data_IF_766629429526
#
_entry.id   IF_766629429526
#
_cell.length_a   1.000
_cell.length_b   1.000
_cell.length_c   1.000
_cell.angle_alpha   90.00
_cell.angle_beta   90.00
_cell.angle_gamma   90.00
#
_symmetry.space_group_name_H-M   'P 1'
#
loop_
_entity.id
_entity.type
_entity.pdbx_description
1 polymer ?
#
# COMPACT_ATOMS: atom_id res chain seq x y z
N UNK A 1 -50.07 20.94 -12.30
CA UNK A 1 -48.95 19.89 -12.57
C UNK A 1 -48.17 19.04 -11.23
N UNK A 2 -48.21 18.20 -12.04
CA UNK A 2 -48.09 16.99 -10.74
C UNK A 2 -46.95 16.44 -9.80
N UNK A 3 -47.47 16.68 -8.74
CA UNK A 3 -46.69 15.71 -7.19
C UNK A 3 -45.52 14.61 -7.60
N UNK A 4 -46.25 13.99 -8.30
CA UNK A 4 -45.47 12.67 -9.14
C UNK A 4 -44.53 12.30 -9.86
N UNK A 5 -44.23 14.22 -10.67
CA UNK A 5 -42.92 14.32 -11.93
C UNK A 5 -42.02 14.64 -10.80
N UNK A 6 -42.24 15.40 -9.49
CA UNK A 6 -41.07 16.10 -8.82
C UNK A 6 -40.29 14.82 -7.86
N UNK A 7 -40.99 13.96 -7.46
CA UNK A 7 -40.49 12.70 -6.95
C UNK A 7 -39.66 11.90 -7.56
N UNK A 8 -39.88 11.39 -9.06
CA UNK A 8 -39.10 10.37 -9.71
C UNK A 8 -37.91 11.46 -10.34
N UNK A 9 -37.94 12.84 -10.02
CA UNK A 9 -36.68 13.77 -10.61
C UNK A 9 -36.02 13.40 -9.25
N UNK A 10 -36.36 14.08 -8.14
CA UNK A 10 -35.61 13.79 -6.73
C UNK A 10 -34.96 12.08 -6.75
N UNK A 11 -35.43 11.37 -6.87
CA UNK A 11 -35.04 9.57 -7.31
C UNK A 11 -34.06 10.13 -7.48
N UNK A 12 -33.93 10.32 -8.89
CA UNK A 12 -33.14 10.38 -10.46
C UNK A 12 -31.43 11.14 -9.72
N UNK A 13 -31.56 12.47 -9.13
CA UNK A 13 -30.93 12.97 -8.71
C UNK A 13 -30.15 12.37 -7.67
N UNK A 14 -30.91 11.88 -6.76
CA UNK A 14 -30.19 10.77 -5.46
C UNK A 14 -28.87 9.79 -5.91
N UNK A 15 -29.86 9.44 -7.10
CA UNK A 15 -29.18 8.28 -7.85
C UNK A 15 -27.87 8.81 -8.38
N UNK A 16 -27.59 9.81 -8.67
CA UNK A 16 -26.84 10.27 -9.68
C UNK A 16 -25.87 11.30 -8.12
N UNK A 17 -26.50 11.07 -7.41
CA UNK A 17 -25.20 11.95 -6.23
C UNK A 17 -24.39 10.92 -5.56
N UNK A 18 -25.45 9.44 -5.62
CA UNK A 18 -24.99 8.23 -5.16
C UNK A 18 -23.88 7.96 -5.98
N UNK A 19 -24.13 7.57 -7.12
CA UNK A 19 -22.76 7.63 -8.25
C UNK A 19 -21.96 8.03 -8.58
N UNK A 20 -22.05 9.08 -8.11
CA UNK A 20 -20.51 10.36 -8.11
C UNK A 20 -19.84 10.05 -7.04
N UNK A 21 -20.45 9.85 -5.64
CA UNK A 21 -19.47 9.67 -3.76
C UNK A 21 -18.91 8.42 -4.58
N UNK A 22 -19.79 7.18 -4.66
CA UNK A 22 -19.56 6.12 -5.10
C UNK A 22 -18.00 6.07 -6.57
N UNK A 23 -17.74 7.08 -7.14
CA UNK A 23 -16.80 7.00 -7.93
C UNK A 23 -15.96 7.55 -7.60
N UNK A 24 -15.73 8.87 -6.93
CA UNK A 24 -14.93 9.19 -6.27
C UNK A 24 -14.04 8.96 -5.02
N UNK A 25 -15.04 7.90 -4.26
CA UNK A 25 -14.55 7.08 -3.11
C UNK A 25 -13.98 5.96 -3.89
N UNK A 26 -13.99 4.87 -4.67
CA UNK A 26 -13.13 4.25 -5.77
C UNK A 26 -12.35 4.83 -6.70
N UNK A 27 -12.04 5.57 -6.69
CA UNK A 27 -11.00 6.89 -7.68
C UNK A 27 -9.71 6.99 -6.64
N UNK A 28 -10.40 7.22 -5.31
CA UNK A 28 -9.07 7.39 -4.51
C UNK A 28 -8.41 6.24 -3.94
N UNK A 29 -9.39 5.23 -3.41
CA UNK A 29 -8.79 3.45 -2.99
C UNK A 29 -7.80 3.31 -4.94
N UNK A 30 -8.28 3.42 -6.16
CA UNK A 30 -7.51 2.98 -7.06
C UNK A 30 -6.32 4.18 -6.97
N UNK A 31 -6.15 5.12 -6.69
CA UNK A 31 -4.96 6.27 -6.89
C UNK A 31 -3.88 5.33 -5.14
N UNK A 32 -4.81 4.85 -4.58
CA UNK A 32 -3.92 4.18 -3.12
C UNK A 32 -3.22 3.47 -3.80
N UNK A 33 -4.11 2.41 -4.48
CA UNK A 33 -3.12 1.00 -5.34
C UNK A 33 -2.60 1.23 -6.42
N UNK A 34 -2.32 2.69 -7.12
CA UNK A 34 -1.59 2.86 -8.23
C UNK A 34 -0.30 3.46 -7.13
N UNK A 35 -0.01 3.82 -6.81
CA UNK A 35 1.58 4.44 -5.74
C UNK A 35 1.73 3.12 -4.97
N UNK A 36 1.15 2.01 -5.35
CA UNK A 36 2.31 0.97 -4.38
C UNK A 36 2.49 0.17 -5.56
N UNK A 37 4.25 -0.27 -5.59
CA UNK A 37 4.72 -1.26 -5.94
C UNK A 37 4.01 -2.98 -5.50
N UNK A 38 3.45 -3.10 -6.68
CA UNK A 38 3.01 -4.86 -6.89
C UNK A 38 4.21 -5.47 -6.38
N UNK A 39 4.02 -7.17 -5.78
CA UNK A 39 5.15 -8.22 -5.64
C UNK A 39 5.83 -8.19 -6.88
N UNK A 40 7.21 -8.25 -6.72
CA UNK A 40 8.23 -8.76 -8.08
C UNK A 40 8.37 -7.55 -8.93
N UNK A 41 7.96 -6.55 -8.61
CA UNK A 41 7.88 -5.28 -9.24
C UNK A 41 9.02 -4.37 -8.84
N UNK A 42 9.96 -4.03 -9.91
CA UNK A 42 11.29 -3.07 -9.38
C UNK A 42 11.18 -1.56 -8.24
N UNK A 43 12.28 -2.01 -7.39
CA UNK A 43 12.07 -0.67 -6.46
C UNK A 43 13.81 -0.35 -6.70
N UNK A 44 13.59 1.13 -6.66
CA UNK A 44 14.81 1.54 -6.35
C UNK A 44 16.21 1.42 -5.44
N UNK A 45 15.30 1.68 -4.03
CA UNK A 45 16.02 1.82 -2.67
C UNK A 45 15.08 1.14 -1.63
N UNK A 46 15.70 0.72 -0.48
CA UNK A 46 15.20 1.18 1.45
C UNK A 46 13.81 2.22 1.38
N UNK A 47 13.65 2.89 0.36
CA UNK A 47 12.86 4.40 0.93
C UNK A 47 11.76 3.54 0.17
N UNK A 48 12.08 3.48 -0.86
CA UNK A 48 10.87 2.39 -1.46
C UNK A 48 10.24 1.36 -0.67
N UNK A 49 10.55 0.69 0.19
CA UNK A 49 10.04 -0.20 1.06
C UNK A 49 8.34 0.37 1.69
N UNK A 50 8.16 1.52 2.16
CA UNK A 50 7.15 2.28 2.10
C UNK A 50 6.27 2.27 0.76
N UNK A 51 6.97 2.33 -0.55
CA UNK A 51 6.06 1.99 -1.92
C UNK A 51 5.68 0.34 -2.16
N UNK A 52 6.43 -0.51 -1.38
CA UNK A 52 5.95 -1.83 -2.11
C UNK A 52 4.86 -2.23 -1.42
N UNK A 53 4.04 -2.64 -1.75
CA UNK A 53 2.81 -3.16 -1.12
C UNK A 53 3.03 -4.16 0.13
N UNK A 54 3.74 -5.09 -0.36
CA UNK A 54 4.92 -5.87 1.39
C UNK A 54 5.31 -4.79 2.38
N UNK A 55 5.61 -3.56 1.64
CA UNK A 55 6.04 -2.94 2.28
C UNK A 55 7.85 -3.19 2.28
N UNK A 56 8.19 -4.13 1.79
CA UNK A 56 9.55 -5.06 1.44
C UNK A 56 10.03 -4.40 0.16
N UNK A 57 11.14 -3.70 -0.16
CA UNK A 57 12.23 -3.49 -1.25
C UNK A 57 13.38 -4.04 -1.13
N UNK A 58 13.55 -5.59 -1.82
CA UNK A 58 14.90 -6.01 -1.45
C UNK A 58 16.24 -5.49 -2.21
N UNK A 59 17.19 -4.77 -1.91
CA UNK A 59 18.37 -4.60 -2.42
C UNK A 59 19.60 -5.34 -2.64
N UNK A 60 19.22 -6.77 -1.91
CA UNK A 60 20.82 -7.14 -1.98
C UNK A 60 19.90 -8.95 -1.88
N UNK A 61 20.51 -9.75 -3.03
CA UNK A 61 20.31 -11.41 -3.16
C UNK A 61 19.93 -11.27 -4.63
N UNK A 62 19.35 -12.74 -5.28
CA UNK A 62 18.96 -12.65 -6.90
C UNK A 62 18.21 -12.41 -7.32
N UNK A 63 17.40 -11.31 -5.57
CA UNK A 63 15.84 -10.61 -6.46
C UNK A 63 16.51 -9.19 -6.23
N UNK A 64 17.32 -8.94 -6.41
CA UNK A 64 17.68 -7.18 -6.32
C UNK A 64 16.77 -6.38 -6.75
N UNK A 65 16.67 -5.26 -6.22
CA UNK A 65 15.70 -3.93 -7.08
C UNK A 65 14.37 -4.29 -6.94
N UNK A 66 13.51 -5.41 -6.41
CA UNK A 66 12.53 -5.68 -6.30
C UNK A 66 11.55 -6.12 -5.06
N UNK A 67 10.30 -5.69 -5.49
CA UNK A 67 9.69 -5.85 -3.91
C UNK A 67 9.15 -7.29 -3.16
N UNK A 68 9.19 -7.80 -2.48
CA UNK A 68 9.28 -9.00 -2.14
C UNK A 68 8.49 -9.23 -0.80
N UNK A 69 7.71 -11.15 -1.02
CA UNK A 69 7.18 -10.57 0.61
C UNK A 69 7.58 -11.03 2.06
N UNK A 70 8.94 -11.99 1.81
CA UNK A 70 9.51 -12.32 2.53
C UNK A 70 10.68 -11.08 2.55
N UNK A 71 11.18 -10.88 3.85
CA UNK A 71 12.37 -10.01 3.56
C UNK A 71 13.92 -11.38 3.94
N UNK A 72 14.81 -11.21 3.69
CA UNK A 72 15.52 -11.96 4.65
C UNK A 72 16.77 -10.90 5.18
N UNK A 73 16.33 -9.61 5.71
CA UNK A 73 17.41 -8.74 6.09
C UNK A 73 18.00 -9.17 7.78
N UNK A 74 19.61 -8.90 7.52
CA UNK A 74 19.73 -9.97 8.57
C UNK A 74 20.21 -8.72 9.61
N UNK A 75 20.69 -9.15 10.96
CA UNK A 75 20.94 -7.93 12.22
C UNK A 75 21.98 -6.90 11.69
N UNK A 76 21.96 -5.61 11.83
CA UNK A 76 22.36 -4.20 11.68
C UNK A 76 22.25 -3.88 10.35
N UNK A 77 21.25 -4.18 9.83
CA UNK A 77 20.75 -3.90 7.88
C UNK A 77 19.45 -2.72 8.45
N UNK A 78 19.51 -2.00 7.98
CA UNK A 78 18.37 -0.86 7.48
C UNK A 78 17.34 -1.38 7.27
N UNK A 79 15.75 -0.49 8.44
CA UNK A 79 14.47 -1.20 8.34
C UNK A 79 13.79 -0.39 8.74
N UNK A 80 12.70 0.30 8.07
CA UNK A 80 11.54 1.05 7.63
C UNK A 80 10.24 0.16 8.47
N UNK A 81 9.98 -0.87 9.03
CA UNK A 81 9.11 -1.33 9.08
C UNK A 81 9.63 -2.91 10.37
N UNK A 82 8.58 -3.41 10.61
CA UNK A 82 9.19 -4.53 11.32
C UNK A 82 9.08 -5.48 10.42
N UNK A 83 8.39 -5.56 9.48
CA UNK A 83 8.02 -6.89 8.25
C UNK A 83 9.29 -6.70 7.75
N UNK A 84 10.24 -5.60 7.51
CA UNK A 84 11.65 -5.77 6.69
C UNK A 84 12.31 -6.44 7.55
N UNK A 85 12.62 -7.23 8.67
CA UNK A 85 13.53 -8.05 8.60
C UNK A 85 13.18 -9.45 8.60
N UNK A 86 13.94 -10.29 8.86
CA UNK A 86 13.61 -12.05 8.64
C UNK A 86 13.19 -12.32 9.76
N UNK A 87 12.35 -12.92 9.61
CA UNK A 87 11.55 -13.28 10.59
C UNK A 87 12.31 -14.04 12.48
N UNK A 88 14.17 -14.20 12.73
CA UNK A 88 14.19 -14.27 13.58
C UNK A 88 14.61 -12.78 14.56
N UNK A 89 14.82 -11.49 13.90
CA UNK A 89 15.34 -9.67 14.12
C UNK A 89 13.59 -9.05 13.75
N UNK A 90 13.67 -8.07 14.33
CA UNK A 90 12.70 -7.05 14.80
C UNK A 90 13.28 -5.74 14.01
N UNK A 91 12.60 -5.11 13.32
CA UNK A 91 13.37 -3.39 13.46
C UNK A 91 13.21 -2.27 14.56
N UNK A 92 14.21 -2.27 15.11
CA UNK A 92 14.47 -1.69 16.20
C UNK A 92 13.99 0.30 15.97
N UNK A 93 14.07 0.70 17.26
CA UNK A 93 13.59 2.25 17.03
C UNK A 93 14.58 2.95 16.26
N UNK A 94 16.09 2.55 15.69
CA UNK A 94 17.28 2.75 15.45
C UNK A 94 17.09 2.55 13.67
N UNK A 95 15.45 1.70 12.99
CA UNK A 95 15.56 1.66 11.83
C UNK A 95 16.50 0.68 11.90
N UNK A 96 17.02 0.05 12.30
CA UNK A 96 17.87 -1.36 12.15
C UNK A 96 17.15 -2.83 12.77
N UNK A 97 17.49 -3.96 11.87
CA UNK A 97 17.18 -5.48 12.46
C UNK A 97 18.16 -5.74 13.41
N UNK A 98 17.56 -5.87 14.41
CA UNK A 98 18.12 -6.21 16.05
C UNK A 98 17.40 -7.52 15.95
N UNK A 99 18.30 -8.61 17.13
CA UNK A 99 17.70 -10.02 17.04
C UNK A 99 17.28 -10.01 18.89
N UNK A 100 16.05 -10.66 18.82
CA UNK A 100 15.32 -10.90 20.31
C UNK A 100 16.55 -11.71 21.37
N UNK A 101 17.19 -10.91 22.13
CA UNK A 101 18.01 -11.61 23.20
C UNK A 101 16.97 -12.50 24.17
#
# INVERSE_FOLDING_TARGET
>A
MSKFQTKKFFSIMLFVMLFFVLTNAVRNDLKKRQTSIGLGQPCHDQNDDSECVTKICRIKGEDIHKCQLTDQRVEGEPCLTEDACNGKTFCNGNKVCETLL
#
